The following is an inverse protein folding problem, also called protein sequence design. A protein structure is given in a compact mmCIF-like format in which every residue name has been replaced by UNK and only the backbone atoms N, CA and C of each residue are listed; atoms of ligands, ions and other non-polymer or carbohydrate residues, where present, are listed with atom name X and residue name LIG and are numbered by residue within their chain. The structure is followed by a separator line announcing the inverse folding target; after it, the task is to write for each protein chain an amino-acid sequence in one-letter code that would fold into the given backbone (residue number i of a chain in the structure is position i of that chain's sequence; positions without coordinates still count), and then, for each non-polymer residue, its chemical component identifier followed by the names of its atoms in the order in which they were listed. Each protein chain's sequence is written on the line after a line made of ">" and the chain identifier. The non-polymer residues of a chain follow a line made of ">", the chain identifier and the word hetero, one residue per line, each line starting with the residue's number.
data_IF_523695613326
#
_entry.id   IF_523695613326
#
_cell.length_a   1.000
_cell.length_b   1.000
_cell.length_c   1.000
_cell.angle_alpha   90.00
_cell.angle_beta   90.00
_cell.angle_gamma   90.00
#
_symmetry.space_group_name_H-M   'P 1'
#
loop_
_entity.id
_entity.type
_entity.pdbx_description
1 polymer ?
#
# COMPACT_ATOMS: atom_id res chain seq x y z
N UNK A 1 -67.09 35.77 26.70
CA UNK A 1 -66.29 35.80 25.20
C UNK A 1 -64.68 35.14 25.64
N UNK A 2 -64.39 34.10 25.26
CA UNK A 2 -62.95 33.55 25.69
C UNK A 2 -62.19 33.50 24.45
N UNK A 3 -61.37 34.24 24.78
CA UNK A 3 -60.42 34.06 23.43
C UNK A 3 -59.70 33.26 23.42
N UNK A 4 -59.18 32.00 22.90
CA UNK A 4 -58.05 31.01 22.92
C UNK A 4 -57.54 31.92 21.49
N UNK A 5 -56.09 31.65 22.49
CA UNK A 5 -54.84 32.23 21.71
C UNK A 5 -53.67 30.73 21.56
N UNK A 6 -54.01 30.00 20.03
CA UNK A 6 -53.24 29.57 19.67
C UNK A 6 -52.17 29.94 19.43
N UNK A 7 -50.92 29.40 19.83
CA UNK A 7 -49.51 29.50 19.71
C UNK A 7 -48.98 28.31 18.72
N UNK A 8 -48.93 28.80 17.53
CA UNK A 8 -48.37 27.99 16.51
C UNK A 8 -46.71 27.87 16.87
N UNK A 9 -46.49 26.20 17.01
CA UNK A 9 -44.93 26.01 16.79
C UNK A 9 -44.56 25.66 15.60
N UNK A 10 -43.66 26.80 14.94
CA UNK A 10 -42.70 26.17 14.17
C UNK A 10 -42.06 25.32 14.45
N UNK A 11 -42.10 23.93 14.07
CA UNK A 11 -40.68 23.08 14.10
C UNK A 11 -40.29 23.32 12.85
N UNK A 12 -38.75 23.97 13.66
CA UNK A 12 -37.66 24.12 12.68
C UNK A 12 -36.80 22.62 12.40
N UNK A 13 -37.46 21.87 11.10
CA UNK A 13 -36.63 20.53 10.81
C UNK A 13 -35.44 21.03 10.54
N UNK A 14 -34.58 21.33 10.79
CA UNK A 14 -33.49 21.22 10.27
C UNK A 14 -32.96 19.91 9.62
N UNK A 15 -33.01 20.11 7.84
CA UNK A 15 -32.60 19.24 7.80
C UNK A 15 -30.90 18.96 8.01
N UNK A 16 -30.37 18.21 8.79
CA UNK A 16 -29.36 17.33 8.81
C UNK A 16 -28.59 16.38 7.35
N UNK A 17 -27.93 16.72 6.74
CA UNK A 17 -27.13 16.04 5.68
C UNK A 17 -27.07 14.78 6.41
N UNK A 18 -27.57 13.57 5.24
CA UNK A 18 -27.26 12.56 5.65
C UNK A 18 -25.77 12.04 5.93
N UNK A 19 -25.26 10.82 6.22
CA UNK A 19 -23.35 10.75 6.52
C UNK A 19 -23.24 10.51 4.52
N UNK A 20 -23.72 10.14 3.60
CA UNK A 20 -24.13 10.37 2.09
C UNK A 20 -23.70 11.32 1.49
N UNK A 21 -24.48 12.05 1.86
CA UNK A 21 -24.40 13.52 1.58
C UNK A 21 -23.60 14.26 1.87
N UNK A 22 -23.37 14.12 2.98
CA UNK A 22 -21.62 14.66 3.95
C UNK A 22 -20.09 14.55 3.15
N UNK A 23 -20.17 12.80 3.21
CA UNK A 23 -19.07 12.66 2.38
C UNK A 23 -19.01 12.81 0.61
N UNK A 24 -20.39 12.52 0.15
CA UNK A 24 -20.17 13.11 -1.04
C UNK A 24 -19.60 14.06 -1.31
N UNK A 25 -19.99 15.39 -0.33
CA UNK A 25 -19.70 17.17 -0.60
C UNK A 25 -18.06 17.44 -0.35
N UNK A 26 -17.58 16.33 0.68
CA UNK A 26 -16.65 16.12 1.17
C UNK A 26 -15.22 15.42 -0.09
N UNK A 27 -15.48 14.46 -0.71
CA UNK A 27 -15.11 13.49 -1.42
C UNK A 27 -15.11 14.12 -2.84
N UNK A 28 -16.10 15.44 -3.18
CA UNK A 28 -15.84 16.38 -4.50
C UNK A 28 -15.01 17.39 -4.23
N UNK A 29 -14.93 17.72 -3.39
CA UNK A 29 -13.89 18.65 -2.68
C UNK A 29 -12.28 17.90 -2.75
N UNK A 30 -12.12 16.94 -2.53
CA UNK A 30 -11.09 16.23 -2.28
C UNK A 30 -10.10 15.76 -3.94
N UNK A 31 -11.52 15.55 -4.97
CA UNK A 31 -11.06 14.63 -5.87
C UNK A 31 -10.81 15.82 -6.94
N UNK A 32 -10.98 17.55 -6.53
CA UNK A 32 -11.05 18.47 -7.47
C UNK A 32 -9.09 18.64 -7.97
N UNK A 33 -8.45 17.89 -6.73
CA UNK A 33 -7.26 17.98 -6.67
C UNK A 33 -6.14 16.99 -7.46
N UNK A 34 -7.25 15.86 -7.81
CA UNK A 34 -6.88 14.57 -8.42
C UNK A 34 -7.12 14.69 -9.80
N UNK A 35 -8.42 15.35 -10.50
CA UNK A 35 -9.24 14.81 -11.37
C UNK A 35 -8.67 15.81 -12.65
N UNK A 36 -8.00 15.65 -14.01
CA UNK A 36 -7.61 16.43 -15.18
C UNK A 36 -8.96 17.22 -14.94
N UNK A 37 -10.21 17.50 -14.73
CA UNK A 37 -11.28 17.93 -15.88
C UNK A 37 -12.15 18.27 -14.35
N UNK A 38 -12.07 18.79 -13.30
CA UNK A 38 -13.08 18.52 -12.24
C UNK A 38 -14.14 19.22 -12.50
N UNK A 39 -14.52 20.29 -13.34
CA UNK A 39 -15.70 20.71 -13.50
C UNK A 39 -17.07 19.47 -14.32
N UNK A 40 -16.25 18.35 -14.81
CA UNK A 40 -16.68 17.23 -15.45
C UNK A 40 -17.08 15.86 -14.58
N UNK A 41 -16.62 16.37 -13.12
CA UNK A 41 -16.85 15.27 -12.22
C UNK A 41 -18.19 14.98 -12.04
N UNK A 42 -19.05 13.88 -12.21
CA UNK A 42 -20.34 13.60 -12.05
C UNK A 42 -19.94 12.23 -10.59
N UNK A 43 -21.00 12.33 -9.51
CA UNK A 43 -21.19 11.41 -8.81
C UNK A 43 -22.41 10.09 -9.19
N UNK A 44 -21.63 8.92 -9.18
CA UNK A 44 -22.62 7.89 -9.56
C UNK A 44 -23.15 7.17 -7.88
N UNK A 45 -22.46 6.90 -7.43
CA UNK A 45 -22.95 6.31 -6.26
C UNK A 45 -21.72 6.38 -5.20
N UNK A 46 -22.83 7.18 -3.99
CA UNK A 46 -21.50 7.20 -2.57
C UNK A 46 -22.45 6.41 -1.62
N UNK A 47 -21.45 5.25 -1.02
CA UNK A 47 -21.52 4.30 0.04
C UNK A 47 -20.90 4.57 1.45
N UNK A 48 -21.69 5.02 2.45
CA UNK A 48 -21.01 5.17 3.94
C UNK A 48 -20.92 3.73 4.88
N UNK A 49 -19.47 3.72 5.43
CA UNK A 49 -19.50 2.19 6.68
C UNK A 49 -18.62 3.16 7.31
N UNK A 50 -19.01 2.53 8.62
CA UNK A 50 -18.42 2.76 9.78
C UNK A 50 -16.75 2.11 9.63
N UNK A 51 -16.19 3.10 10.40
CA UNK A 51 -14.77 2.43 10.30
C UNK A 51 -13.94 2.64 11.60
N UNK A 52 -13.26 1.06 11.61
CA UNK A 52 -12.54 0.90 13.28
C UNK A 52 -10.92 0.54 12.90
N UNK A 53 -10.49 1.48 11.68
CA UNK A 53 -9.12 1.02 11.53
C UNK A 53 -8.08 2.15 11.81
N UNK A 54 -6.55 1.99 11.86
CA UNK A 54 -5.92 3.26 12.56
C UNK A 54 -5.50 4.07 10.48
N UNK A 55 -6.42 4.94 10.13
CA UNK A 55 -5.90 5.37 9.11
C UNK A 55 -4.52 5.69 8.78
N UNK A 56 -3.75 5.73 10.11
CA UNK A 56 -2.38 6.55 9.67
C UNK A 56 -1.57 5.37 9.74
N UNK A 57 -1.90 3.85 9.83
CA UNK A 57 -0.89 2.97 9.65
C UNK A 57 -0.98 2.30 8.11
N UNK A 58 -1.94 2.80 6.95
CA UNK A 58 -1.44 2.41 5.72
C UNK A 58 -0.69 2.74 5.18
N UNK A 59 -0.34 4.36 4.93
CA UNK A 59 0.95 4.70 4.09
C UNK A 59 2.34 4.04 4.60
N UNK A 60 2.14 3.94 5.67
CA UNK A 60 3.68 3.01 6.64
C UNK A 60 3.58 1.83 6.09
N UNK A 61 2.53 1.04 6.16
CA UNK A 61 2.67 -0.39 5.58
C UNK A 61 2.71 -0.69 4.04
N UNK A 62 2.11 0.23 3.16
CA UNK A 62 2.59 0.48 1.71
C UNK A 62 4.11 0.75 1.64
N UNK A 63 4.37 1.82 2.28
CA UNK A 63 6.06 1.91 1.69
C UNK A 63 7.09 0.56 2.64
N UNK A 64 6.50 0.33 3.81
CA UNK A 64 7.69 -1.33 4.18
C UNK A 64 7.39 -2.35 3.55
N UNK A 65 6.00 -2.41 2.87
CA UNK A 65 5.76 -3.67 1.75
C UNK A 65 6.60 -3.16 0.37
N UNK A 66 6.87 -1.98 0.16
CA UNK A 66 7.79 -2.04 -1.31
C UNK A 66 9.16 -1.93 -0.79
N UNK A 67 9.43 -1.43 0.32
CA UNK A 67 10.58 -1.61 0.69
C UNK A 67 11.50 -3.20 0.83
N UNK A 68 10.60 -3.96 1.01
CA UNK A 68 10.74 -5.34 1.30
C UNK A 68 10.54 -6.08 -0.12
N UNK A 69 9.80 -5.72 -0.71
CA UNK A 69 10.13 -5.79 -1.84
C UNK A 69 10.88 -6.38 -2.92
N UNK A 70 11.91 -4.81 -2.60
CA UNK A 70 13.25 -4.41 -3.44
C UNK A 70 14.15 -4.97 -2.06
N UNK A 71 14.19 -5.47 -1.33
CA UNK A 71 15.16 -6.27 -0.57
C UNK A 71 15.22 -7.71 -1.03
N UNK A 72 14.12 -8.57 -0.99
CA UNK A 72 14.34 -9.63 -1.35
C UNK A 72 14.26 -9.65 -2.93
N UNK A 73 14.69 -8.74 -3.78
CA UNK A 73 14.82 -8.36 -5.17
C UNK A 73 16.57 -8.57 -5.18
N UNK A 74 16.97 -7.66 -4.16
CA UNK A 74 18.40 -7.69 -3.86
C UNK A 74 18.99 -8.99 -3.22
N UNK A 75 18.54 -9.56 -2.76
CA UNK A 75 18.65 -10.92 -1.93
C UNK A 75 18.69 -11.71 -2.93
N UNK A 76 17.88 -11.82 -3.83
CA UNK A 76 17.96 -12.67 -5.07
C UNK A 76 19.07 -12.31 -5.96
N UNK A 77 19.50 -11.09 -6.20
CA UNK A 77 20.26 -10.95 -7.39
C UNK A 77 22.11 -11.90 -6.33
N UNK A 78 22.18 -10.80 -5.25
CA UNK A 78 23.16 -11.14 -4.57
C UNK A 78 23.52 -12.99 -4.35
N UNK A 79 22.56 -13.88 -4.21
CA UNK A 79 22.24 -15.13 -4.23
C UNK A 79 22.95 -15.90 -5.68
N UNK A 80 22.56 -15.18 -6.70
CA UNK A 80 22.71 -15.83 -8.50
C UNK A 80 24.44 -14.91 -8.40
N UNK A 81 24.54 -14.05 -7.95
CA UNK A 81 26.07 -13.51 -7.77
C UNK A 81 27.30 -14.72 -7.18
N UNK A 82 26.61 -15.11 -6.04
CA UNK A 82 27.39 -16.07 -5.23
C UNK A 82 27.49 -17.45 -6.36
N UNK A 83 26.32 -18.05 -6.61
CA UNK A 83 26.28 -18.90 -7.80
C UNK A 83 27.38 -19.00 -8.65
N UNK A 84 27.12 -17.65 -9.22
CA UNK A 84 28.06 -17.21 -10.70
C UNK A 84 29.74 -16.83 -10.38
N UNK A 85 29.86 -17.02 -9.00
CA UNK A 85 31.29 -16.63 -8.49
C UNK A 85 31.67 -17.81 -8.26
N UNK A 86 30.92 -18.87 -7.64
CA UNK A 86 31.14 -20.46 -7.28
C UNK A 86 31.39 -20.89 -8.70
N UNK A 87 30.66 -21.06 -9.22
CA UNK A 87 30.54 -21.56 -10.81
C UNK A 87 32.10 -21.28 -11.17
N UNK A 88 32.67 -19.92 -11.57
CA UNK A 88 33.79 -19.16 -11.53
C UNK A 88 35.04 -19.59 -10.96
N UNK A 89 35.02 -19.95 -10.07
CA UNK A 89 35.98 -20.42 -8.90
C UNK A 89 36.32 -21.96 -9.28
N UNK A 90 35.04 -22.60 -9.80
CA UNK A 90 35.27 -23.81 -9.59
C UNK A 90 36.14 -24.37 -11.19
N UNK A 91 35.85 -23.65 -12.15
CA UNK A 91 36.33 -23.53 -13.43
C UNK A 91 37.84 -22.91 -13.42
N UNK A 92 38.09 -21.83 -13.20
CA UNK A 92 39.27 -21.67 -12.66
C UNK A 92 40.25 -22.16 -11.91
N UNK A 93 39.50 -22.87 -10.85
CA UNK A 93 40.15 -23.66 -9.43
C UNK A 93 41.74 -23.89 -9.88
N UNK A 94 42.80 -23.32 -9.17
CA UNK A 94 43.92 -23.51 -9.28
C UNK A 94 44.58 -25.49 -8.83
N UNK A 95 45.63 -25.65 -10.17
CA UNK A 95 46.37 -26.71 -10.24
C UNK A 95 47.57 -26.53 -10.17
N UNK A 96 48.75 -27.59 -10.26
CA UNK A 96 49.85 -27.48 -10.43
C UNK A 96 50.35 -26.90 -11.93
N UNK A 97 49.44 -27.09 -12.90
CA UNK A 97 49.27 -26.38 -14.41
C UNK A 97 48.78 -25.06 -14.61
N UNK A 98 48.04 -24.13 -13.28
CA UNK A 98 47.58 -23.17 -13.87
C UNK A 98 47.88 -21.81 -14.13
N UNK A 99 47.85 -21.11 -15.45
CA UNK A 99 48.00 -20.27 -15.85
C UNK A 99 48.15 -18.85 -14.72
N UNK A 100 48.65 -17.89 -14.88
CA UNK A 100 48.56 -16.60 -14.24
C UNK A 100 47.05 -15.78 -14.28
N UNK A 101 46.97 -16.16 -15.50
CA UNK A 101 45.43 -16.09 -15.70
C UNK A 101 44.22 -16.68 -15.31
N UNK A 102 44.47 -17.72 -14.93
CA UNK A 102 43.64 -18.83 -14.37
C UNK A 102 43.29 -18.21 -12.92
N UNK A 103 44.18 -17.74 -12.15
CA UNK A 103 45.11 -17.90 -10.48
C UNK A 103 44.46 -16.48 -10.40
N UNK A 104 44.17 -15.24 -11.50
CA UNK A 104 43.78 -14.24 -11.74
C UNK A 104 41.92 -14.28 -11.74
N UNK A 105 41.72 -14.93 -12.38
CA UNK A 105 40.08 -14.94 -12.58
C UNK A 105 39.57 -15.66 -11.09
N UNK A 106 40.42 -16.70 -10.58
CA UNK A 106 39.85 -17.48 -9.31
C UNK A 106 39.89 -16.52 -8.38
N UNK A 107 40.90 -15.62 -7.92
CA UNK A 107 41.09 -14.85 -7.15
C UNK A 107 39.83 -13.20 -7.03
N UNK A 108 39.67 -13.41 -8.31
CA UNK A 108 38.29 -12.36 -8.90
C UNK A 108 37.05 -12.50 -8.36
N UNK A 109 37.21 -14.14 -8.75
CA UNK A 109 34.92 -14.93 -8.41
C UNK A 109 35.48 -14.80 -6.91
N UNK A 110 36.71 -15.30 -6.03
CA UNK A 110 36.75 -15.61 -4.80
C UNK A 110 35.98 -14.39 -4.16
N UNK A 111 36.83 -12.94 -4.27
CA UNK A 111 36.40 -11.38 -3.99
C UNK A 111 35.25 -11.35 -4.24
N UNK A 112 34.75 -11.34 -5.77
CA UNK A 112 33.12 -11.51 -5.98
C UNK A 112 32.23 -11.86 -4.91
N UNK A 113 32.45 -13.12 -4.73
CA UNK A 113 31.97 -14.21 -3.85
C UNK A 113 31.66 -13.44 -2.43
N UNK A 114 32.62 -12.97 -1.82
CA UNK A 114 32.70 -12.47 -0.28
C UNK A 114 32.05 -11.11 -0.43
N UNK A 115 32.32 -10.15 -1.69
CA UNK A 115 31.18 -9.21 -1.65
C UNK A 115 30.04 -9.14 -1.55
N UNK A 116 29.52 -10.25 -2.51
CA UNK A 116 28.32 -10.92 -2.54
C UNK A 116 27.35 -11.33 -1.13
N UNK A 117 28.57 -12.24 -0.34
CA UNK A 117 28.07 -12.43 0.67
C UNK A 117 27.66 -11.69 1.61
N UNK A 118 29.05 -10.68 1.95
CA UNK A 118 28.35 -9.18 2.64
C UNK A 118 27.41 -8.56 2.57
N UNK A 119 27.10 -8.53 1.63
CA UNK A 119 25.88 -7.42 0.76
C UNK A 119 24.19 -8.37 1.13
N UNK A 120 24.41 -10.23 0.72
CA UNK A 120 22.99 -10.81 1.55
C UNK A 120 22.98 -10.54 2.91
N UNK A 121 23.95 -10.82 3.47
CA UNK A 121 23.90 -10.67 5.15
C UNK A 121 23.17 -9.61 5.64
N UNK A 122 23.77 -8.43 4.89
CA UNK A 122 22.90 -7.21 5.39
C UNK A 122 21.90 -6.72 5.15
N UNK A 123 21.75 -7.26 3.91
CA UNK A 123 19.77 -7.07 3.23
C UNK A 123 18.80 -8.25 4.03
N UNK A 124 19.66 -9.17 4.38
CA UNK A 124 18.45 -10.27 4.68
C UNK A 124 18.70 -9.68 6.04
N UNK A 125 19.68 -9.22 6.79
CA UNK A 125 19.34 -8.48 8.73
C UNK A 125 18.21 -7.18 8.52
N UNK A 126 18.87 -6.10 6.96
CA UNK A 126 16.76 -5.42 7.18
C UNK A 126 16.24 -5.76 6.62
N UNK A 127 16.06 -7.09 5.83
CA UNK A 127 14.33 -8.01 6.01
C UNK A 127 14.04 -8.28 6.93
N UNK A 128 14.35 -8.61 7.67
CA UNK A 128 13.89 -9.02 9.46
C UNK A 128 13.83 -8.11 10.04
N UNK A 129 14.19 -6.77 9.86
CA UNK A 129 14.10 -5.76 10.47
C UNK A 129 12.29 -5.02 9.93
N UNK A 130 12.50 -5.03 8.45
CA UNK A 130 11.40 -4.62 8.07
C UNK A 130 10.03 -5.53 8.20
N UNK A 131 9.94 -6.50 8.14
CA UNK A 131 9.12 -7.49 8.71
C UNK A 131 8.39 -6.84 10.22
N UNK A 132 9.38 -7.32 11.10
CA UNK A 132 8.88 -6.55 12.59
C UNK A 132 7.93 -5.40 12.09
N UNK A 133 8.72 -4.31 11.61
CA UNK A 133 7.95 -3.03 11.77
C UNK A 133 6.49 -3.56 10.77
N UNK A 134 6.59 -4.33 9.58
CA UNK A 134 5.66 -4.73 8.75
C UNK A 134 4.33 -4.86 9.97
N UNK A 135 4.42 -6.41 10.77
CA UNK A 135 3.58 -6.69 11.46
C UNK A 135 2.99 -5.74 13.32
N UNK A 136 4.38 -4.87 13.34
CA UNK A 136 3.86 -3.97 14.40
C UNK A 136 2.94 -2.72 13.77
N UNK A 137 2.88 -2.89 12.69
CA UNK A 137 2.19 -1.93 11.87
C UNK A 137 0.70 -2.60 11.02
N UNK A 138 0.66 -3.53 11.02
CA UNK A 138 -0.39 -4.33 10.90
C UNK A 138 -1.47 -4.72 12.09
N UNK A 139 -0.91 -5.13 12.91
CA UNK A 139 -1.28 -5.32 14.45
C UNK A 139 -1.87 -3.90 15.20
N UNK A 140 -1.67 -3.07 14.49
CA UNK A 140 -1.85 -1.51 14.83
C UNK A 140 -3.25 -1.31 13.88
N UNK A 141 -2.82 -1.46 12.77
CA UNK A 141 -4.13 -1.25 11.89
C UNK A 141 -5.50 -1.06 12.40
N UNK A 142 -5.97 -2.47 12.89
CA UNK A 142 -7.11 -2.65 13.91
C UNK A 142 -7.06 -1.88 15.12
N UNK A 143 -8.37 -1.08 15.58
CA UNK A 143 -8.56 -0.18 16.63
C UNK A 143 -9.71 -0.55 17.35
N UNK A 144 -10.13 -1.55 16.77
CA UNK A 144 -11.68 -1.84 17.60
C UNK A 144 -12.72 -1.21 18.00
N UNK A 145 -12.19 0.37 17.78
CA UNK A 145 -13.29 0.91 18.63
C UNK A 145 -13.59 2.07 16.86
N UNK A 146 -14.66 2.77 17.01
CA UNK A 146 -14.99 3.76 15.84
C UNK A 146 -14.04 4.90 15.73
N UNK A 147 -13.63 4.81 14.80
CA UNK A 147 -12.77 5.84 14.01
C UNK A 147 -13.08 7.34 13.02
N UNK A 148 -14.39 6.83 12.62
CA UNK A 148 -14.95 7.62 11.47
C UNK A 148 -15.51 6.68 10.22
N UNK A 149 -15.18 7.08 9.35
CA UNK A 149 -16.31 6.41 7.98
C UNK A 149 -15.60 6.22 6.55
N UNK A 150 -15.43 4.36 6.14
CA UNK A 150 -15.00 4.62 5.10
C UNK A 150 -16.38 4.60 3.56
N UNK A 151 -15.67 5.23 2.95
CA UNK A 151 -16.89 5.48 1.61
C UNK A 151 -15.88 5.08 0.79
N UNK A 152 -17.19 4.12 0.17
CA UNK A 152 -16.50 4.20 -1.24
C UNK A 152 -17.76 4.82 -2.17
N UNK A 153 -16.75 5.36 -3.11
CA UNK A 153 -17.24 6.43 -3.92
C UNK A 153 -16.96 6.08 -5.56
N UNK A 154 -18.28 6.08 -6.59
CA UNK A 154 -18.32 6.12 -7.98
C UNK A 154 -18.35 7.05 -8.26
N UNK A 155 -18.26 7.54 -9.39
CA UNK A 155 -17.96 9.08 -10.24
C UNK A 155 -18.19 8.75 -11.50
N UNK A 156 -17.86 9.33 -12.39
CA UNK A 156 -17.52 9.75 -14.13
C UNK A 156 -16.88 11.67 -13.63
N UNK A 157 -15.74 11.60 -15.25
CA UNK A 157 -15.29 12.44 -15.30
C UNK A 157 -14.46 12.45 -16.68
N UNK A 158 -14.01 13.45 -17.51
CA UNK A 158 -13.43 13.23 -18.46
C UNK A 158 -11.97 13.31 -18.59
N UNK A 159 -11.80 12.07 -19.35
CA UNK A 159 -10.55 11.36 -19.00
C UNK A 159 -8.67 12.85 -20.07
N UNK A 160 -8.01 12.94 -19.04
CA UNK A 160 -7.34 14.02 -19.30
C UNK A 160 -6.94 14.47 -20.82
N UNK A 161 -7.83 13.86 -21.92
CA UNK A 161 -7.53 14.53 -23.33
C UNK A 161 -9.11 15.40 -23.37
N UNK A 162 -10.24 15.39 -22.50
CA UNK A 162 -11.02 16.08 -22.53
C UNK A 162 -12.31 15.29 -23.42
N UNK A 163 -11.91 14.24 -24.05
CA UNK A 163 -12.54 13.50 -25.76
C UNK A 163 -13.52 12.32 -24.78
N UNK A 164 -13.62 12.08 -23.71
CA UNK A 164 -14.28 10.86 -23.41
C UNK A 164 -14.62 11.11 -21.32
N UNK A 165 -16.36 10.14 -21.31
CA UNK A 165 -16.33 10.11 -19.81
C UNK A 165 -15.41 8.82 -19.55
N UNK A 166 -14.82 8.98 -18.21
CA UNK A 166 -13.97 7.82 -17.78
C UNK A 166 -14.84 7.49 -16.66
N UNK A 167 -14.90 6.01 -16.12
CA UNK A 167 -15.58 5.81 -14.57
C UNK A 167 -14.26 6.13 -13.63
N UNK A 168 -14.22 6.41 -12.69
CA UNK A 168 -13.34 6.22 -11.38
C UNK A 168 -14.44 5.45 -10.02
N UNK A 169 -13.39 4.79 -10.20
CA UNK A 169 -13.91 4.36 -8.35
C UNK A 169 -12.69 4.17 -7.33
N UNK A 170 -12.58 5.07 -6.17
CA UNK A 170 -12.25 5.49 -5.05
C UNK A 170 -12.83 4.88 -4.01
N UNK A 171 -12.10 4.27 -2.58
CA UNK A 171 -12.15 4.17 -1.28
C UNK A 171 -11.40 5.47 -0.52
N UNK A 172 -12.24 6.17 0.24
CA UNK A 172 -12.28 7.36 1.16
C UNK A 172 -12.11 6.74 2.41
N UNK A 173 -11.67 7.63 3.67
CA UNK A 173 -11.11 7.31 4.82
C UNK A 173 -11.40 8.31 5.28
N UNK A 174 -12.82 9.22 5.87
CA UNK A 174 -13.28 10.48 6.58
C UNK A 174 -13.29 10.29 7.99
N UNK A 175 -12.80 11.68 8.79
CA UNK A 175 -12.92 11.21 10.13
C UNK A 175 -14.36 11.90 10.46
N UNK A 176 -14.67 11.28 11.75
CA UNK A 176 -16.06 11.53 12.78
C UNK A 176 -16.89 12.37 11.94
N UNK A 177 -16.50 13.95 11.85
CA UNK A 177 -17.14 14.67 11.60
C UNK A 177 -17.54 14.90 10.16
N UNK A 178 -16.34 14.36 9.54
CA UNK A 178 -16.71 14.58 8.20
C UNK A 178 -15.77 16.02 7.64
N UNK A 179 -14.82 16.23 8.03
CA UNK A 179 -13.84 17.36 8.36
C UNK A 179 -12.60 17.18 6.89
N UNK A 180 -11.99 16.12 7.12
CA UNK A 180 -10.87 15.23 5.94
C UNK A 180 -11.16 13.61 5.66
N UNK A 181 -10.87 13.89 4.27
CA UNK A 181 -11.00 12.38 3.89
C UNK A 181 -9.59 11.97 3.63
N UNK A 182 -8.80 11.09 3.20
CA UNK A 182 -8.01 10.46 2.23
C UNK A 182 -8.48 9.35 1.50
N UNK A 183 -7.80 9.69 0.46
CA UNK A 183 -8.51 8.80 -1.28
C UNK A 183 -7.48 8.21 -1.50
N UNK A 184 -7.83 6.66 -1.44
CA UNK A 184 -6.78 5.66 -2.78
C UNK A 184 -7.88 5.11 -3.75
N UNK A 185 -7.77 4.67 -5.19
CA UNK A 185 -7.62 3.91 -6.02
C UNK A 185 -8.25 3.22 -5.61
N UNK A 186 -9.62 1.95 -5.42
CA UNK A 186 -10.00 0.76 -5.43
C UNK A 186 -8.46 -0.32 -5.61
N UNK A 187 -7.84 -0.53 -6.69
CA UNK A 187 -7.27 -1.18 -6.96
C UNK A 187 -6.10 -1.42 -6.08
N UNK A 188 -5.28 -0.12 -6.06
CA UNK A 188 -4.15 0.40 -4.91
C UNK A 188 -5.00 -0.06 -3.46
N UNK A 189 -5.99 0.09 -2.96
CA UNK A 189 -6.41 -0.33 -1.87
C UNK A 189 -6.71 -2.00 -1.55
N UNK A 190 -7.05 -2.76 -2.44
CA UNK A 190 -7.57 -3.85 -2.96
C UNK A 190 -6.16 -4.70 -2.80
N UNK A 191 -5.03 -4.25 -3.07
CA UNK A 191 -3.62 -4.70 -3.22
C UNK A 191 -3.22 -4.39 -1.68
N UNK A 192 -3.68 -3.39 -0.77
CA UNK A 192 -3.22 -3.33 0.41
C UNK A 192 -4.00 -4.17 0.91
N UNK A 193 -4.96 -4.41 0.88
CA UNK A 193 -5.85 -5.43 1.63
C UNK A 193 -5.52 -6.92 1.64
N UNK A 194 -4.43 -7.20 0.47
CA UNK A 194 -4.21 -8.51 0.51
C UNK A 194 -2.73 -8.57 1.27
N UNK A 195 -1.93 -7.82 1.37
CA UNK A 195 -0.76 -7.21 2.47
C UNK A 195 -1.01 -7.97 3.52
N UNK A 196 -2.27 -6.93 4.03
CA UNK A 196 -2.85 -6.98 5.45
C UNK A 196 -3.02 -8.60 5.94
N UNK A 197 -3.89 -8.94 5.06
CA UNK A 197 -4.31 -10.38 5.11
C UNK A 197 -3.36 -11.60 5.04
N UNK A 198 -2.42 -11.38 4.36
CA UNK A 198 -0.95 -12.13 4.06
C UNK A 198 -0.28 -12.07 5.52
N UNK A 199 -0.28 -11.26 5.87
CA UNK A 199 0.51 -10.91 7.15
C UNK A 199 -0.48 -11.42 8.27
N UNK A 200 -1.73 -11.15 8.28
CA UNK A 200 -2.55 -11.82 9.33
C UNK A 200 -2.61 -13.29 9.55
N UNK A 201 -2.83 -14.09 8.27
CA UNK A 201 -2.97 -15.54 8.05
C UNK A 201 -1.36 -16.22 8.51
N UNK A 202 -0.26 -15.62 8.65
CA UNK A 202 0.86 -15.87 8.43
C UNK A 202 1.28 -16.29 9.52
N UNK A 203 1.50 -17.60 9.63
CA UNK A 203 2.03 -18.55 11.09
C UNK A 203 4.09 -18.14 11.18
N UNK A 204 4.33 -17.70 10.21
CA UNK A 204 5.90 -17.59 9.94
C UNK A 204 6.26 -16.35 9.54
N UNK A 205 7.63 -15.93 9.49
CA UNK A 205 8.09 -14.85 8.26
C UNK A 205 7.93 -15.37 7.20
N UNK A 206 8.43 -16.80 6.68
CA UNK A 206 8.40 -17.11 5.71
C UNK A 206 7.52 -17.38 5.03
N UNK A 207 6.67 -17.41 5.45
CA UNK A 207 4.75 -17.07 4.88
C UNK A 207 4.84 -15.64 4.33
N UNK A 208 5.11 -14.91 4.99
CA UNK A 208 5.21 -13.26 4.66
C UNK A 208 5.69 -13.23 3.11
N UNK A 209 7.23 -13.35 3.83
CA UNK A 209 8.56 -13.87 2.73
C UNK A 209 7.82 -14.02 1.22
N UNK A 210 7.29 -15.37 1.14
CA UNK A 210 7.00 -15.91 0.18
C UNK A 210 5.37 -15.36 -0.85
N UNK A 211 4.69 -14.44 0.19
CA UNK A 211 3.47 -14.01 -0.51
C UNK A 211 4.36 -12.40 -1.16
N UNK A 212 5.71 -12.10 -0.74
CA UNK A 212 6.36 -11.17 -1.42
C UNK A 212 7.05 -11.69 -2.48
N UNK A 213 7.38 -12.74 -2.40
CA UNK A 213 8.29 -13.33 -3.71
C UNK A 213 7.34 -13.45 -4.82
N UNK A 214 6.49 -14.12 -4.38
CA UNK A 214 5.08 -14.93 -5.46
C UNK A 214 4.40 -13.13 -6.03
N UNK A 215 4.48 -12.51 -5.17
CA UNK A 215 3.34 -10.87 -5.77
C UNK A 215 5.18 -9.92 -5.67
N UNK A 216 6.20 -10.12 -6.37
CA UNK A 216 6.93 -9.50 -6.93
C UNK A 216 7.48 -8.96 -8.33
N UNK A 217 6.41 -9.02 -9.22
CA UNK A 217 5.76 -9.08 -10.41
C UNK A 217 4.52 -8.90 -10.44
N UNK A 218 3.73 -7.88 -9.72
CA UNK A 218 2.67 -7.02 -9.29
C UNK A 218 2.84 -5.71 -8.90
N UNK A 219 3.39 -5.23 -9.71
CA UNK A 219 2.94 -3.88 -9.85
C UNK A 219 3.80 -3.25 -11.00
#
# INVERSE_FOLDING_TARGET
>A
MKKFLVLSALVITSCTLSNEEKAEKLVKETLKDYLYHPDSYEPISTRVDSMFIDVTTIEPIMKISDEIKNLISKINRCERKIESAESSMDIFAPNGYSSQYSRGEYSRAKKEKEEAKSDLNKYTKKLSEQLAFLKENVAKYHKGEFTGWAVSHRFRSLNGAGSMTIPGEMIFFCDEEFTTCGGYETDKFEDFVKILNAVDEATSDEDVIDYFKENNFLL
#
